data_IF_209942901931
#
_entry.id   IF_209942901931
#
_cell.length_a   1.000
_cell.length_b   1.000
_cell.length_c   1.000
_cell.angle_alpha   90.00
_cell.angle_beta   90.00
_cell.angle_gamma   90.00
#
_symmetry.space_group_name_H-M   'P 1'
#
loop_
_entity.id
_entity.type
_entity.pdbx_description
1 polymer ?
#
# COMPACT_ATOMS: atom_id res chain seq x y z
N UNK A 1 30.03 -77.02 24.40
CA UNK A 1 30.40 -77.05 26.26
C UNK A 1 30.64 -75.74 26.17
N UNK A 2 30.43 -75.13 27.19
CA UNK A 2 29.02 -74.35 27.70
C UNK A 2 28.64 -73.16 27.85
N UNK A 3 28.03 -71.97 27.52
CA UNK A 3 26.40 -72.20 27.19
C UNK A 3 26.08 -72.76 28.82
N UNK A 4 25.10 -71.96 29.27
CA UNK A 4 24.26 -71.86 30.52
C UNK A 4 25.24 -71.00 32.02
N UNK A 5 24.08 -69.92 32.61
CA UNK A 5 24.56 -69.06 33.73
C UNK A 5 25.25 -68.04 33.55
N UNK A 6 24.86 -67.26 33.19
CA UNK A 6 24.94 -66.00 33.57
C UNK A 6 22.92 -65.48 33.15
N UNK A 7 22.39 -66.17 33.68
CA UNK A 7 20.95 -65.60 34.12
C UNK A 7 20.23 -65.19 34.64
N UNK A 8 19.82 -64.12 35.22
CA UNK A 8 18.74 -63.54 36.23
C UNK A 8 19.48 -62.37 37.67
N UNK A 9 19.74 -61.47 36.64
CA UNK A 9 19.09 -60.06 37.33
C UNK A 9 18.84 -59.00 36.65
N UNK A 10 17.89 -58.29 36.52
CA UNK A 10 17.36 -57.03 36.44
C UNK A 10 16.80 -57.01 34.99
N UNK A 11 15.86 -57.31 34.48
CA UNK A 11 14.26 -56.50 34.66
C UNK A 11 14.70 -55.18 33.45
N UNK A 12 14.16 -55.43 32.64
CA UNK A 12 12.88 -54.91 31.98
C UNK A 12 11.91 -54.27 32.32
N UNK A 13 12.42 -53.08 32.20
CA UNK A 13 11.81 -51.66 32.96
C UNK A 13 12.22 -50.60 32.11
N UNK A 14 12.27 -50.96 30.58
CA UNK A 14 12.58 -50.08 29.58
C UNK A 14 11.52 -50.12 28.28
N UNK A 15 11.13 -51.82 27.73
CA UNK A 15 10.26 -52.51 27.23
C UNK A 15 8.74 -52.18 26.89
N UNK A 16 8.41 -52.12 28.25
CA UNK A 16 7.35 -52.30 28.60
C UNK A 16 5.82 -50.97 28.66
N UNK A 17 6.55 -49.79 28.18
CA UNK A 17 5.61 -48.58 28.00
C UNK A 17 5.49 -48.56 26.08
N UNK A 18 6.08 -48.96 25.72
CA UNK A 18 5.92 -48.48 24.14
C UNK A 18 4.81 -49.64 23.77
N UNK A 19 4.79 -50.74 24.17
CA UNK A 19 3.82 -51.89 23.88
C UNK A 19 2.33 -51.69 24.33
N UNK A 20 1.90 -50.88 25.24
CA UNK A 20 0.52 -51.00 26.11
C UNK A 20 -0.30 -49.80 25.30
N UNK A 21 0.22 -48.89 24.39
CA UNK A 21 -0.24 -47.76 23.73
C UNK A 21 -0.35 -48.10 22.39
N UNK A 22 -0.15 -49.28 21.83
CA UNK A 22 -0.16 -50.15 20.63
C UNK A 22 -1.40 -50.89 20.43
N UNK A 23 -2.61 -50.85 21.12
CA UNK A 23 -4.44 -51.85 20.86
C UNK A 23 -4.97 -50.76 20.61
N UNK A 24 -5.36 -50.88 20.08
CA UNK A 24 -7.19 -49.63 19.50
C UNK A 24 -6.66 -48.50 19.18
N UNK A 25 -5.81 -47.88 18.55
CA UNK A 25 -5.98 -46.59 17.84
C UNK A 25 -5.97 -46.63 16.59
N UNK A 26 -7.09 -47.06 15.96
CA UNK A 26 -7.77 -46.76 14.51
C UNK A 26 -8.85 -45.71 14.61
N UNK A 27 -9.90 -45.67 15.43
CA UNK A 27 -10.66 -44.75 14.84
C UNK A 27 -10.71 -43.22 15.30
N UNK A 28 -9.43 -43.55 16.92
CA UNK A 28 -9.37 -42.20 17.45
C UNK A 28 -8.32 -41.32 16.91
N UNK A 29 -7.83 -41.59 15.99
CA UNK A 29 -6.37 -40.72 15.11
C UNK A 29 -7.40 -40.27 13.59
N UNK A 30 -8.32 -41.18 13.83
CA UNK A 30 -9.13 -40.36 12.02
C UNK A 30 -10.00 -39.44 12.58
N UNK A 31 -10.82 -39.49 13.72
CA UNK A 31 -11.47 -38.92 14.19
C UNK A 31 -11.06 -37.31 14.80
N UNK A 32 -9.34 -37.66 15.39
CA UNK A 32 -8.47 -36.27 15.18
C UNK A 32 -8.24 -35.74 14.37
N UNK A 33 -7.94 -36.16 12.74
CA UNK A 33 -8.07 -35.78 11.79
C UNK A 33 -8.81 -35.23 10.79
N UNK A 34 -10.42 -35.72 11.33
CA UNK A 34 -11.21 -35.23 10.54
C UNK A 34 -12.11 -34.30 11.75
N UNK A 35 -11.77 -33.70 12.31
CA UNK A 35 -12.08 -32.16 13.36
C UNK A 35 -10.94 -31.38 13.22
N UNK A 36 -9.64 -31.74 12.57
CA UNK A 36 -8.56 -30.42 12.55
C UNK A 36 -8.86 -30.55 11.01
N UNK A 37 -9.54 -31.28 10.19
CA UNK A 37 -10.13 -31.00 8.73
C UNK A 37 -10.92 -29.75 8.64
N UNK A 38 -11.66 -30.60 9.73
CA UNK A 38 -13.79 -29.52 9.57
C UNK A 38 -12.95 -28.09 10.55
N UNK A 39 -11.80 -28.04 11.17
CA UNK A 39 -11.45 -26.81 11.96
C UNK A 39 -10.93 -25.73 10.93
N UNK A 40 -9.76 -26.45 10.25
CA UNK A 40 -9.59 -25.40 8.99
C UNK A 40 -10.61 -24.88 7.95
N UNK A 41 -11.62 -25.72 7.38
CA UNK A 41 -12.36 -25.36 6.86
C UNK A 41 -13.20 -24.08 6.96
N UNK A 42 -13.59 -24.25 8.11
CA UNK A 42 -14.37 -23.16 9.10
C UNK A 42 -13.13 -21.63 8.87
N UNK A 43 -12.51 -21.99 9.30
CA UNK A 43 -11.41 -20.93 9.72
C UNK A 43 -11.09 -19.83 8.15
N UNK A 44 -11.02 -20.84 7.26
CA UNK A 44 -11.16 -20.08 5.64
C UNK A 44 -12.63 -19.59 5.28
N UNK A 45 -13.31 -20.16 6.10
CA UNK A 45 -14.97 -19.57 5.57
C UNK A 45 -15.50 -18.40 6.04
N UNK A 46 -14.73 -17.27 7.04
CA UNK A 46 -14.70 -16.69 7.43
C UNK A 46 -13.61 -15.19 7.71
N UNK A 47 -12.40 -15.34 6.96
CA UNK A 47 -11.98 -14.10 6.85
C UNK A 47 -12.80 -12.99 5.58
N UNK A 48 -12.86 -11.89 6.16
CA UNK A 48 -13.32 -11.06 5.44
C UNK A 48 -12.11 -10.81 4.85
N UNK A 49 -12.94 -10.52 3.29
CA UNK A 49 -11.06 -9.91 2.24
C UNK A 49 -11.15 -8.62 2.58
N UNK A 50 -10.17 -8.03 3.85
CA UNK A 50 -10.38 -6.50 3.95
C UNK A 50 -9.56 -6.02 2.63
N UNK A 51 -10.56 -5.67 1.94
CA UNK A 51 -10.34 -4.31 1.31
C UNK A 51 -10.59 -3.59 1.61
N UNK A 52 -8.73 -2.92 2.00
CA UNK A 52 -8.08 -1.40 2.77
C UNK A 52 -8.52 -0.58 1.57
N UNK A 53 -9.59 0.46 1.43
CA UNK A 53 -9.93 1.66 0.88
C UNK A 53 -9.09 2.52 1.69
N UNK A 54 -7.98 2.81 1.01
CA UNK A 54 -7.03 3.61 1.25
C UNK A 54 -7.70 4.78 1.43
N UNK A 55 -7.56 5.90 3.10
CA UNK A 55 -8.44 7.01 2.56
C UNK A 55 -7.75 8.08 2.25
N UNK A 56 -7.20 8.34 0.91
CA UNK A 56 -6.97 9.55 0.66
C UNK A 56 -6.98 10.63 1.39
N UNK A 57 -5.99 11.21 2.24
CA UNK A 57 -6.32 12.48 2.74
C UNK A 57 -6.56 13.52 1.74
N UNK A 58 -7.84 14.82 1.78
CA UNK A 58 -8.39 15.10 1.08
C UNK A 58 -8.27 17.01 1.53
N UNK A 59 -7.39 17.16 0.26
CA UNK A 59 -6.58 18.39 0.34
C UNK A 59 -7.49 19.93 0.17
N UNK A 60 -7.74 20.60 1.31
CA UNK A 60 -8.34 22.07 1.42
C UNK A 60 -7.29 23.31 1.03
N UNK A 61 -7.83 23.98 -0.32
CA UNK A 61 -7.05 25.48 -0.15
C UNK A 61 -7.95 25.92 0.09
N UNK A 62 -7.46 27.32 0.63
CA UNK A 62 -7.94 28.51 1.02
C UNK A 62 -7.33 29.82 0.60
N UNK A 63 -7.98 30.88 0.18
CA UNK A 63 -7.41 31.86 -0.48
C UNK A 63 -8.43 32.96 -0.21
N UNK A 64 -7.99 33.70 0.10
CA UNK A 64 -8.39 35.50 1.64
C UNK A 64 -9.24 34.44 2.48
N UNK A 65 -9.05 33.53 3.04
CA UNK A 65 -10.29 32.80 3.93
C UNK A 65 -11.21 32.28 3.62
N UNK A 66 -11.62 32.52 2.38
CA UNK A 66 -12.64 31.82 1.41
C UNK A 66 -12.00 30.19 0.97
N UNK A 67 -12.88 29.22 1.52
CA UNK A 67 -12.53 27.88 0.69
C UNK A 67 -12.65 27.64 -0.91
N UNK A 68 -12.03 27.36 -1.90
CA UNK A 68 -11.77 27.16 -3.05
C UNK A 68 -12.60 25.91 -3.18
N UNK A 69 -13.31 25.88 -3.82
CA UNK A 69 -13.89 24.23 -4.27
C UNK A 69 -13.13 23.78 -5.95
N UNK A 70 -12.29 22.69 -5.91
CA UNK A 70 -12.21 22.22 -7.59
C UNK A 70 -12.77 20.89 -8.21
N UNK A 71 -13.14 21.44 -8.99
CA UNK A 71 -13.76 20.07 -9.86
C UNK A 71 -12.62 18.81 -10.27
N UNK A 72 -11.37 19.23 -9.94
CA UNK A 72 -10.01 18.42 -9.95
C UNK A 72 -9.49 18.33 -8.34
N UNK A 73 -9.86 17.80 -7.44
CA UNK A 73 -8.90 17.61 -6.23
C UNK A 73 -7.73 17.30 -6.81
N UNK A 74 -7.00 18.66 -5.37
CA UNK A 74 -5.82 18.69 -5.44
C UNK A 74 -4.77 17.38 -4.97
N UNK A 75 -3.68 16.82 -5.27
CA UNK A 75 -3.00 15.54 -5.34
C UNK A 75 -1.95 16.07 -4.71
N UNK A 76 -1.41 15.33 -3.80
CA UNK A 76 0.26 15.43 -2.99
C UNK A 76 1.21 14.26 -4.27
N UNK A 77 1.95 14.78 -4.66
CA UNK A 77 2.68 13.80 -5.63
C UNK A 77 4.49 14.61 -5.10
N UNK A 78 5.27 13.60 -4.52
CA UNK A 78 6.88 13.74 -4.29
C UNK A 78 6.49 14.68 -3.22
N UNK A 79 5.73 14.86 -2.27
CA UNK A 79 5.48 15.59 -0.86
C UNK A 79 5.66 17.06 -1.31
N UNK A 80 4.80 17.48 -2.62
CA UNK A 80 4.35 18.55 -3.02
C UNK A 80 2.95 18.49 -3.42
N UNK A 81 1.88 19.62 -2.99
CA UNK A 81 0.98 19.60 -3.42
C UNK A 81 0.77 20.40 -4.53
N UNK A 82 0.32 19.37 -5.90
CA UNK A 82 -0.42 19.80 -6.80
C UNK A 82 -1.32 20.63 -6.82
N UNK A 83 -1.69 21.75 -7.27
CA UNK A 83 -3.05 22.66 -7.24
C UNK A 83 -3.33 23.16 -8.67
N UNK A 84 -4.84 22.40 -9.25
CA UNK A 84 -5.46 23.19 -10.53
C UNK A 84 -5.09 24.62 -10.38
N UNK A 85 -4.31 25.27 -11.83
CA UNK A 85 -3.85 26.66 -11.81
C UNK A 85 -5.42 27.56 -11.83
N UNK A 86 -5.80 27.27 -13.07
CA UNK A 86 -6.64 27.90 -13.83
C UNK A 86 -7.56 28.61 -12.35
N UNK A 87 -8.18 27.90 -11.96
CA UNK A 87 -9.01 28.30 -10.75
C UNK A 87 -8.49 29.09 -9.63
N UNK A 88 -7.03 29.36 -8.95
CA UNK A 88 -6.51 30.36 -8.14
C UNK A 88 -6.69 31.40 -9.45
N UNK A 89 -6.36 31.60 -10.40
CA UNK A 89 -6.30 33.04 -11.17
C UNK A 89 -7.52 33.55 -11.41
N UNK A 90 -8.45 32.55 -11.36
CA UNK A 90 -10.13 33.00 -12.19
C UNK A 90 -10.34 33.91 -10.30
N UNK A 91 -10.16 33.04 -9.63
CA UNK A 91 -10.73 33.87 -7.78
C UNK A 91 -9.67 34.89 -7.67
N UNK A 92 -8.54 35.11 -8.09
CA UNK A 92 -7.81 36.17 -8.22
C UNK A 92 -8.03 37.38 -9.06
N UNK A 93 -9.22 37.47 -10.11
CA UNK A 93 -9.71 37.87 -11.01
C UNK A 93 -8.66 38.26 -11.88
N UNK A 94 -7.54 37.07 -12.23
CA UNK A 94 -7.05 37.52 -13.88
C UNK A 94 -7.54 36.86 -14.94
N UNK A 95 -7.74 37.11 -16.28
CA UNK A 95 -7.99 36.62 -17.05
C UNK A 95 -6.75 35.45 -17.76
N UNK A 96 -7.39 34.24 -18.35
CA UNK A 96 -6.11 33.40 -18.45
C UNK A 96 -6.80 32.95 -19.96
N UNK A 97 -6.03 32.98 -21.05
CA UNK A 97 -6.07 32.94 -22.07
C UNK A 97 -5.24 32.12 -22.87
N UNK A 98 -5.56 30.37 -23.22
CA UNK A 98 -4.83 29.39 -23.48
C UNK A 98 -4.74 29.53 -25.06
N UNK A 99 -3.37 29.28 -25.72
CA UNK A 99 -3.48 29.08 -26.82
C UNK A 99 -2.91 27.88 -27.29
N UNK A 100 -3.48 27.09 -28.31
CA UNK A 100 -3.39 25.88 -28.10
C UNK A 100 -2.24 25.43 -29.48
N UNK A 101 -1.81 26.28 -29.86
CA UNK A 101 -0.82 26.64 -31.07
C UNK A 101 0.42 26.20 -30.32
N UNK A 102 0.77 27.87 -29.53
CA UNK A 102 1.99 27.83 -29.14
C UNK A 102 2.19 26.69 -27.36
N UNK A 103 1.17 25.96 -27.23
CA UNK A 103 1.10 25.75 -25.84
C UNK A 103 0.96 26.89 -24.42
N UNK A 104 0.77 28.15 -25.08
CA UNK A 104 1.12 28.62 -23.76
C UNK A 104 -0.10 29.45 -23.06
N UNK A 105 0.04 29.93 -22.04
CA UNK A 105 -0.74 30.49 -21.13
C UNK A 105 -0.75 31.82 -20.60
N UNK A 106 -1.49 32.35 -21.26
CA UNK A 106 -1.09 34.10 -20.76
C UNK A 106 -2.52 34.37 -19.80
N UNK A 107 -1.56 34.98 -18.75
CA UNK A 107 -2.47 35.35 -17.38
C UNK A 107 -2.67 37.11 -17.63
N UNK A 108 -3.92 37.05 -17.51
CA UNK A 108 -3.25 38.98 -17.33
C UNK A 108 -4.95 39.76 -16.33
N UNK A 109 -3.70 40.36 -15.50
CA UNK A 109 -4.72 41.07 -14.77
C UNK A 109 -4.13 42.60 -14.13
N UNK A 110 -4.87 43.50 -14.89
CA UNK A 110 -4.64 45.11 -14.52
C UNK A 110 -2.92 45.70 -15.24
N UNK A 111 -2.25 45.35 -14.56
CA UNK A 111 -0.77 46.05 -14.46
C UNK A 111 0.16 44.98 -14.81
N UNK A 112 -0.10 43.69 -14.91
CA UNK A 112 1.07 42.70 -14.84
C UNK A 112 0.34 41.58 -15.49
N UNK A 113 1.11 40.97 -17.07
CA UNK A 113 0.93 40.04 -17.70
C UNK A 113 1.91 39.16 -17.64
N UNK A 114 1.33 37.91 -17.22
CA UNK A 114 1.93 36.62 -16.69
C UNK A 114 2.01 35.42 -18.29
N UNK A 115 3.15 35.10 -18.88
CA UNK A 115 3.04 33.88 -20.22
C UNK A 115 3.50 33.04 -19.53
N UNK A 116 3.01 31.91 -19.83
CA UNK A 116 3.49 30.72 -19.18
C UNK A 116 3.49 29.56 -20.52
N UNK A 117 4.27 29.24 -20.70
CA UNK A 117 4.99 28.20 -21.79
C UNK A 117 4.92 26.75 -21.13
N UNK A 118 4.25 25.88 -21.66
CA UNK A 118 4.27 24.51 -21.36
C UNK A 118 4.77 23.94 -22.32
N UNK A 119 6.37 23.99 -21.86
CA UNK A 119 7.31 23.48 -22.93
C UNK A 119 7.22 21.30 -22.57
N UNK A 120 6.97 21.23 -24.08
CA UNK A 120 7.01 19.64 -24.24
C UNK A 120 8.20 19.07 -23.85
N UNK A 121 8.27 18.11 -23.29
CA UNK A 121 9.74 17.50 -22.95
C UNK A 121 11.02 17.14 -24.16
N UNK A 122 10.02 17.27 -25.04
CA UNK A 122 11.12 16.99 -26.70
C UNK A 122 11.82 18.07 -27.04
N UNK A 123 11.47 19.05 -27.11
CA UNK A 123 11.94 20.62 -27.42
C UNK A 123 12.62 21.25 -25.90
N UNK A 124 12.72 20.79 -25.09
CA UNK A 124 13.34 21.52 -23.76
C UNK A 124 14.77 20.43 -23.76
N UNK A 125 15.56 20.49 -25.18
CA UNK A 125 16.64 20.23 -24.58
C UNK A 125 17.70 21.11 -25.19
N UNK A 126 18.07 21.87 -23.57
CA UNK A 126 19.10 22.94 -23.66
C UNK A 126 18.55 23.89 -23.54
N UNK A 127 18.35 24.14 -22.18
CA UNK A 127 17.87 25.27 -21.42
C UNK A 127 18.29 25.22 -20.05
N UNK A 128 20.07 25.22 -19.82
CA UNK A 128 20.51 25.58 -18.18
C UNK A 128 20.12 24.24 -16.89
N UNK A 129 21.54 23.81 -16.67
CA UNK A 129 21.24 23.25 -15.51
C UNK A 129 20.99 24.84 -14.64
N UNK A 130 20.13 24.26 -13.58
CA UNK A 130 19.96 24.91 -12.47
C UNK A 130 20.58 24.49 -11.10
N UNK A 131 22.06 24.79 -11.01
CA UNK A 131 22.67 24.58 -9.39
C UNK A 131 22.08 25.42 -8.58
N UNK A 132 21.20 25.18 -8.07
CA UNK A 132 20.32 25.68 -6.88
C UNK A 132 21.86 25.29 -5.93
N UNK A 133 22.16 26.01 -5.89
CA UNK A 133 23.73 26.38 -4.61
C UNK A 133 22.55 26.98 -3.27
N UNK A 134 22.66 26.04 -2.18
CA UNK A 134 22.57 26.59 -0.76
C UNK A 134 23.49 26.90 -0.08
N UNK A 135 23.93 28.31 -0.20
CA UNK A 135 24.99 29.29 1.07
C UNK A 135 24.07 28.90 2.43
#
# INVERSE_FOLDING_TARGET
MGLIEYLKRRSTRTLLWSCALFFSRGKIEMIKRLIISSMVAIISLSAPFQNGAAARSQVYVYLDGKRINFDAAPQVRNGSTMVPMRVIFEELGASLEWDKETQAITAKKEASTIHLTVCPASLCKRVLRYRCGVD
#
